data_IF_047650988879
#
_entry.id   IF_047650988879
#
_cell.length_a   1.000
_cell.length_b   1.000
_cell.length_c   1.000
_cell.angle_alpha   90.00
_cell.angle_beta   90.00
_cell.angle_gamma   90.00
#
_symmetry.space_group_name_H-M   'P 1'
#
loop_
_entity.id
_entity.type
_entity.pdbx_description
1 polymer ?
#
# COMPACT_ATOMS: atom_id res chain seq x y z
N UNK A 1 12.37 4.93 -56.92
CA UNK A 1 12.54 3.83 -56.50
C UNK A 1 12.72 3.41 -55.04
N UNK A 2 11.40 3.48 -54.42
CA UNK A 2 11.49 3.20 -52.23
C UNK A 2 10.98 1.88 -52.65
N UNK A 3 12.19 1.36 -51.76
CA UNK A 3 11.73 0.12 -50.75
C UNK A 3 11.25 0.61 -49.46
N UNK A 4 10.26 -0.22 -49.46
CA UNK A 4 9.68 -0.43 -48.32
C UNK A 4 10.58 -1.13 -47.50
N UNK A 5 10.71 -0.94 -46.23
CA UNK A 5 11.67 -0.93 -45.24
C UNK A 5 10.49 -1.88 -44.15
N UNK A 6 10.56 -2.89 -44.63
CA UNK A 6 9.74 -3.80 -43.50
C UNK A 6 10.53 -4.34 -42.70
N UNK A 7 9.68 -3.50 -41.40
CA UNK A 7 10.23 -3.94 -39.99
C UNK A 7 9.29 -4.84 -39.40
N UNK A 8 9.65 -5.75 -38.69
CA UNK A 8 9.39 -7.07 -38.06
C UNK A 8 7.84 -6.59 -37.41
N UNK A 9 6.76 -7.27 -37.94
CA UNK A 9 4.99 -6.76 -37.32
C UNK A 9 5.72 -7.70 -36.14
N UNK A 10 6.34 -7.48 -34.90
CA UNK A 10 6.22 -8.06 -33.85
C UNK A 10 4.81 -8.35 -33.39
N UNK A 11 4.36 -9.32 -33.12
CA UNK A 11 3.24 -9.74 -32.79
C UNK A 11 2.50 -9.06 -31.30
N UNK A 12 1.31 -8.55 -31.05
CA UNK A 12 0.91 -8.10 -29.50
C UNK A 12 1.54 -9.27 -28.62
N UNK A 13 1.32 -10.23 -28.62
CA UNK A 13 1.63 -11.88 -27.79
C UNK A 13 3.29 -11.29 -27.73
N UNK A 14 3.91 -11.61 -28.78
CA UNK A 14 5.60 -10.97 -28.44
C UNK A 14 6.12 -10.27 -27.50
N UNK A 15 5.23 -8.90 -28.00
CA UNK A 15 5.68 -7.44 -27.24
C UNK A 15 5.26 -7.98 -25.63
N UNK A 16 4.20 -8.64 -25.01
CA UNK A 16 3.69 -8.67 -24.06
C UNK A 16 4.85 -9.53 -23.47
N UNK A 17 5.21 -10.74 -23.76
CA UNK A 17 5.98 -12.38 -23.22
C UNK A 17 7.80 -11.25 -23.19
N UNK A 18 8.04 -10.50 -23.90
CA UNK A 18 9.38 -9.65 -23.82
C UNK A 18 8.60 -8.82 -22.86
N UNK A 19 8.05 -8.06 -22.61
CA UNK A 19 7.55 -7.10 -21.40
C UNK A 19 7.86 -7.92 -19.86
N UNK A 20 6.85 -9.20 -20.04
CA UNK A 20 6.72 -9.67 -18.84
C UNK A 20 8.23 -10.62 -18.38
N UNK A 21 8.80 -10.81 -19.65
CA UNK A 21 10.51 -11.29 -19.57
C UNK A 21 10.80 -10.46 -19.22
N UNK A 22 11.45 -9.33 -19.10
CA UNK A 22 12.41 -7.71 -18.58
C UNK A 22 11.98 -7.53 -17.04
N UNK A 23 10.37 -7.68 -17.01
CA UNK A 23 10.13 -7.35 -15.86
C UNK A 23 10.49 -8.26 -14.18
N UNK A 24 9.80 -9.69 -15.16
CA UNK A 24 11.01 -10.74 -14.08
C UNK A 24 12.47 -10.66 -14.10
N UNK A 25 12.96 -10.27 -14.85
CA UNK A 25 14.85 -10.12 -14.82
C UNK A 25 15.41 -9.26 -13.87
N UNK A 26 14.66 -8.43 -14.05
CA UNK A 26 14.54 -6.63 -13.30
C UNK A 26 14.44 -7.06 -11.82
N UNK A 27 13.54 -7.76 -11.43
CA UNK A 27 12.92 -8.39 -10.50
C UNK A 27 13.68 -9.04 -9.41
N UNK A 28 14.27 -10.23 -9.96
CA UNK A 28 15.28 -11.11 -10.11
C UNK A 28 16.86 -10.72 -9.72
N UNK A 29 17.21 -9.31 -10.59
CA UNK A 29 18.50 -8.48 -10.19
C UNK A 29 17.92 -7.70 -8.93
N UNK A 30 17.10 -7.15 -9.02
CA UNK A 30 16.77 -6.62 -7.22
C UNK A 30 17.15 -7.58 -6.16
N UNK A 31 16.49 -9.28 -6.62
CA UNK A 31 16.37 -9.99 -5.42
C UNK A 31 18.15 -10.53 -4.94
N UNK A 32 18.82 -10.86 -5.96
CA UNK A 32 20.29 -11.11 -6.32
C UNK A 32 21.49 -9.84 -5.51
N UNK A 33 20.61 -8.38 -5.52
CA UNK A 33 21.39 -7.61 -4.80
C UNK A 33 21.33 -7.46 -3.01
N UNK A 34 20.05 -8.22 -2.83
CA UNK A 34 20.20 -8.38 -0.94
C UNK A 34 20.45 -9.58 -0.86
N UNK A 35 21.32 -10.72 -1.20
CA UNK A 35 21.51 -11.76 -0.81
C UNK A 35 20.79 -12.63 0.32
N UNK A 36 19.29 -12.31 -0.01
CA UNK A 36 18.34 -13.03 1.27
C UNK A 36 17.69 -14.25 0.27
N UNK A 37 17.08 -15.34 0.92
CA UNK A 37 16.19 -16.51 0.96
C UNK A 37 15.18 -16.09 0.89
N UNK A 38 14.20 -17.03 -0.36
CA UNK A 38 12.93 -17.06 0.11
C UNK A 38 11.94 -16.85 0.68
N UNK A 39 12.27 -17.75 2.32
CA UNK A 39 11.51 -17.89 3.23
C UNK A 39 11.81 -16.51 4.35
N UNK A 40 13.32 -15.85 4.64
CA UNK A 40 13.77 -15.07 4.48
C UNK A 40 12.67 -13.75 4.22
N UNK A 41 12.47 -13.71 3.20
CA UNK A 41 11.66 -12.43 2.47
C UNK A 41 10.19 -12.53 2.83
N UNK A 42 9.73 -14.00 3.34
CA UNK A 42 8.24 -13.94 3.76
C UNK A 42 7.82 -14.07 5.30
N UNK A 43 8.98 -14.29 5.86
CA UNK A 43 8.86 -13.94 7.20
C UNK A 43 8.88 -12.05 7.47
N UNK A 44 9.90 -12.05 6.52
CA UNK A 44 9.78 -10.37 6.79
C UNK A 44 8.76 -8.84 6.44
N UNK A 45 7.75 -9.89 5.48
CA UNK A 45 6.80 -9.87 5.01
C UNK A 45 5.24 -9.00 5.82
N UNK A 46 4.73 -8.11 5.30
CA UNK A 46 3.77 -7.82 6.09
C UNK A 46 2.38 -8.73 5.66
N UNK A 47 2.55 -9.37 4.62
CA UNK A 47 1.59 -10.21 3.90
C UNK A 47 2.14 -11.84 3.94
N UNK A 48 1.28 -12.61 3.69
CA UNK A 48 2.09 -14.16 3.94
C UNK A 48 2.40 -13.93 2.56
N UNK A 49 4.00 -14.29 2.10
CA UNK A 49 4.28 -14.35 0.53
C UNK A 49 5.05 -15.96 1.04
N UNK A 50 4.35 -16.68 0.21
CA UNK A 50 4.37 -18.54 -0.25
C UNK A 50 5.98 -18.25 -1.32
N UNK A 51 6.90 -19.38 -0.36
CA UNK A 51 8.34 -19.62 -1.48
C UNK A 51 8.16 -19.85 -2.72
N UNK A 52 6.92 -20.50 -3.01
CA UNK A 52 6.22 -20.77 -4.27
C UNK A 52 6.08 -19.99 -5.28
N UNK A 53 5.60 -19.08 -4.88
CA UNK A 53 4.65 -17.72 -5.11
C UNK A 53 5.88 -16.37 -5.61
N UNK A 54 6.81 -16.41 -4.79
CA UNK A 54 7.99 -15.66 -5.05
C UNK A 54 8.82 -16.06 -6.11
N UNK A 55 8.73 -17.40 -6.07
CA UNK A 55 9.45 -18.19 -7.37
C UNK A 55 9.17 -18.33 -8.76
N UNK A 56 7.58 -18.02 -8.45
CA UNK A 56 7.31 -18.09 -9.78
C UNK A 56 7.00 -16.71 -10.58
N UNK A 57 7.01 -15.69 -9.74
CA UNK A 57 7.12 -14.08 -10.05
C UNK A 57 8.53 -14.12 -10.74
N UNK A 58 9.44 -14.10 -9.86
CA UNK A 58 10.68 -14.13 -10.26
C UNK A 58 11.51 -14.73 -11.45
N UNK A 59 10.68 -15.96 -11.79
CA UNK A 59 10.91 -16.57 -12.98
C UNK A 59 9.71 -16.30 -14.34
N UNK A 60 9.13 -15.29 -14.24
CA UNK A 60 7.96 -14.84 -14.91
C UNK A 60 6.76 -15.63 -15.12
N UNK A 61 6.58 -16.71 -14.79
CA UNK A 61 5.24 -17.59 -14.92
C UNK A 61 3.96 -16.97 -14.87
N UNK A 62 4.21 -15.71 -13.73
CA UNK A 62 2.57 -15.16 -13.26
C UNK A 62 2.83 -13.82 -13.44
N UNK A 63 2.06 -12.94 -13.43
CA UNK A 63 2.38 -11.64 -12.75
C UNK A 63 1.76 -11.40 -11.44
N UNK A 64 2.24 -10.63 -10.74
CA UNK A 64 2.00 -10.59 -9.05
C UNK A 64 1.11 -9.93 -8.75
N UNK A 65 0.17 -9.77 -7.89
CA UNK A 65 -0.57 -8.89 -7.74
C UNK A 65 -0.41 -7.66 -7.11
N UNK A 66 -1.32 -6.34 -7.04
CA UNK A 66 -0.84 -5.53 -6.55
C UNK A 66 -0.09 -5.43 -4.98
N UNK A 67 -0.28 -5.96 -4.40
CA UNK A 67 -0.15 -6.00 -3.14
C UNK A 67 0.71 -7.02 -2.62
N UNK A 68 0.68 -8.29 -3.24
CA UNK A 68 2.02 -8.51 -3.56
C UNK A 68 3.51 -8.28 -4.11
N UNK A 69 3.45 -7.47 -5.31
CA UNK A 69 4.27 -6.73 -5.89
C UNK A 69 5.43 -5.97 -5.02
N UNK A 70 4.11 -5.46 -4.28
CA UNK A 70 4.28 -4.22 -3.37
C UNK A 70 5.09 -4.72 -1.92
N UNK A 71 4.59 -5.33 -1.31
CA UNK A 71 5.05 -6.60 -0.10
C UNK A 71 6.54 -6.91 -0.29
N UNK A 72 6.58 -7.59 -1.54
CA UNK A 72 8.26 -8.38 -1.81
C UNK A 72 9.16 -6.78 -2.58
N UNK A 73 8.98 -6.32 -3.44
CA UNK A 73 9.73 -5.06 -3.51
C UNK A 73 10.24 -4.01 -2.54
N UNK A 74 9.22 -4.04 -1.40
CA UNK A 74 9.47 -3.17 0.37
C UNK A 74 10.56 -4.03 0.98
N UNK A 75 10.31 -5.75 0.48
CA UNK A 75 11.20 -6.02 1.88
C UNK A 75 12.16 -6.56 1.12
N UNK A 76 12.70 -6.41 -0.46
CA UNK A 76 13.69 -6.15 -0.73
C UNK A 76 14.77 -4.92 -0.83
N UNK A 77 13.84 -3.80 -0.80
CA UNK A 77 14.44 -2.33 -0.55
C UNK A 77 14.77 -2.18 1.13
N UNK A 78 13.91 -2.66 1.84
CA UNK A 78 14.29 -2.58 3.49
C UNK A 78 15.85 -3.58 3.95
N UNK A 79 15.51 -4.95 2.80
CA UNK A 79 17.18 -5.43 3.10
C UNK A 79 18.19 -4.42 2.84
N UNK A 80 18.20 -4.10 2.07
CA UNK A 80 19.00 -3.24 0.49
C UNK A 80 19.26 -2.05 1.05
N UNK A 81 18.16 -1.47 1.86
CA UNK A 81 19.19 0.29 2.69
C UNK A 81 19.03 -0.17 3.45
N UNK A 82 18.78 -0.86 4.70
CA UNK A 82 18.82 -1.54 5.56
C UNK A 82 18.15 -0.68 6.98
N UNK A 83 17.07 0.15 5.89
CA UNK A 83 16.06 0.87 6.92
C UNK A 83 14.24 0.66 6.50
N UNK A 84 13.70 1.02 7.33
CA UNK A 84 12.07 0.66 6.96
C UNK A 84 11.69 1.48 5.90
N UNK A 85 10.76 1.11 4.46
CA UNK A 85 10.77 1.75 3.53
C UNK A 85 9.28 1.88 3.43
N UNK A 86 8.38 2.87 3.64
CA UNK A 86 7.03 3.43 3.51
C UNK A 86 6.67 3.42 2.33
N UNK A 87 5.05 2.60 2.75
CA UNK A 87 4.45 2.08 1.69
C UNK A 87 3.90 3.29 0.43
N UNK A 88 4.57 4.76 0.28
CA UNK A 88 4.48 5.26 -0.36
C UNK A 88 6.25 5.98 -0.91
N UNK A 89 7.10 5.28 -0.75
CA UNK A 89 8.37 5.12 -1.61
C UNK A 89 7.78 5.54 -3.25
N UNK A 90 8.45 6.78 -3.58
CA UNK A 90 8.59 6.56 -4.86
C UNK A 90 9.11 5.52 -5.89
N UNK A 91 9.60 4.70 -5.02
CA UNK A 91 10.62 3.48 -5.90
C UNK A 91 9.84 2.39 -6.62
N UNK A 92 8.19 2.48 -5.34
CA UNK A 92 7.45 1.14 -5.49
C UNK A 92 6.54 1.70 -6.43
N UNK A 93 6.27 3.05 -6.95
CA UNK A 93 5.30 3.60 -7.73
C UNK A 93 6.03 3.04 -9.12
N UNK A 94 6.97 3.12 -9.46
CA UNK A 94 7.99 2.74 -10.74
C UNK A 94 7.34 1.37 -11.04
N UNK A 95 7.31 0.42 -9.84
CA UNK A 95 7.37 -0.69 -10.19
C UNK A 95 5.60 -1.07 -10.16
N UNK A 96 4.72 -0.27 -10.09
CA UNK A 96 3.11 -0.29 -10.26
C UNK A 96 2.90 0.48 -11.45
N UNK A 97 4.04 1.10 -12.01
CA UNK A 97 3.56 1.59 -13.46
C UNK A 97 4.05 0.73 -14.21
N UNK A 98 4.83 -0.05 -13.90
CA UNK A 98 5.52 -0.92 -14.92
C UNK A 98 4.49 -2.29 -14.89
N UNK A 99 4.16 -2.74 -13.98
CA UNK A 99 3.08 -3.93 -13.77
C UNK A 99 1.64 -3.41 -14.61
N UNK A 100 1.29 -1.92 -14.53
CA UNK A 100 0.22 -1.77 -15.17
C UNK A 100 0.54 -1.57 -16.61
N UNK A 101 1.88 -1.38 -17.25
CA UNK A 101 2.73 -1.29 -18.63
C UNK A 101 2.10 -2.71 -18.79
N UNK A 102 2.59 -3.59 -18.21
CA UNK A 102 2.45 -5.45 -18.82
C UNK A 102 0.89 -5.75 -18.76
N UNK A 103 0.19 -5.49 -17.60
CA UNK A 103 -1.30 -5.57 -18.23
C UNK A 103 -1.96 -5.51 -19.48
N UNK A 104 -1.46 -3.75 -19.75
CA UNK A 104 -2.03 -3.19 -21.10
C UNK A 104 -1.81 -3.67 -22.04
N UNK A 105 -0.53 -4.24 -21.61
CA UNK A 105 -0.07 -5.32 -23.09
C UNK A 105 -0.81 -6.69 -22.99
N UNK A 106 -1.10 -7.28 -21.99
CA UNK A 106 -1.62 -8.74 -21.85
C UNK A 106 -3.20 -8.10 -22.63
N UNK A 107 -3.99 -7.45 -22.11
CA UNK A 107 -4.96 -6.88 -22.40
C UNK A 107 -5.55 -6.78 -23.99
N UNK A 108 -4.24 -5.67 -24.41
CA UNK A 108 -3.97 -5.81 -25.91
C UNK A 108 -3.72 -7.17 -26.49
N UNK A 109 -3.12 -8.07 -26.20
CA UNK A 109 -2.60 -9.49 -26.70
C UNK A 109 -3.54 -10.24 -26.72
N UNK A 110 -4.66 -10.05 -26.18
CA UNK A 110 -6.15 -11.26 -25.53
C UNK A 110 -6.81 -10.82 -27.06
N UNK A 111 -7.07 -9.26 -26.98
CA UNK A 111 -7.99 -8.42 -27.57
C UNK A 111 -7.27 -8.98 -29.51
N UNK A 112 -6.04 -8.98 -29.62
CA UNK A 112 -5.53 -9.39 -31.20
C UNK A 112 -5.69 -10.21 -31.38
N UNK A 113 -6.09 -11.39 -30.43
CA UNK A 113 -6.18 -12.60 -30.43
C UNK A 113 -7.67 -13.41 -29.80
N UNK A 114 -8.27 -13.36 -30.91
CA UNK A 114 -9.93 -13.52 -30.31
C UNK A 114 -10.29 -15.16 -30.42
N UNK A 115 -9.61 -15.98 -30.54
CA UNK A 115 -9.34 -17.44 -31.54
C UNK A 115 -9.51 -18.37 -30.19
N UNK A 116 -9.19 -18.08 -28.85
CA UNK A 116 -9.05 -19.09 -27.51
C UNK A 116 -9.80 -18.44 -26.68
N UNK A 117 -11.74 -18.62 -27.11
CA UNK A 117 -12.29 -18.84 -25.62
C UNK A 117 -12.85 -20.28 -25.93
N UNK A 118 -13.02 -20.51 -24.60
CA UNK A 118 -13.24 -22.41 -24.58
C UNK A 118 -14.35 -22.48 -25.54
N UNK A 119 -13.84 -24.12 -25.63
CA UNK A 119 -14.83 -25.06 -26.45
C UNK A 119 -15.90 -26.12 -25.58
N UNK A 120 -16.51 -24.90 -24.73
CA UNK A 120 -17.81 -25.90 -23.95
C UNK A 120 -19.01 -25.81 -24.78
N UNK A 121 -19.33 -26.75 -25.65
CA UNK A 121 -20.29 -27.61 -25.74
C UNK A 121 -21.51 -26.31 -26.20
N UNK A 122 -22.05 -25.79 -26.54
CA UNK A 122 -23.52 -25.50 -27.56
C UNK A 122 -23.65 -27.03 -28.15
N UNK A 123 -24.21 -28.21 -27.46
CA UNK A 123 -25.18 -29.47 -28.82
C UNK A 123 -26.18 -28.23 -29.34
N UNK A 124 -26.00 -27.51 -30.54
CA UNK A 124 -26.97 -27.01 -31.27
C UNK A 124 -26.63 -28.84 -31.74
N UNK A 125 -28.05 -29.48 -30.91
CA UNK A 125 -28.34 -30.75 -31.57
C UNK A 125 -29.37 -30.52 -32.31
N UNK A 126 -29.35 -30.27 -33.83
CA UNK A 126 -30.66 -30.34 -34.83
C UNK A 126 -30.86 -31.59 -34.41
N UNK A 127 -32.48 -31.10 -33.61
CA UNK A 127 -33.22 -32.44 -33.07
C UNK A 127 -33.44 -33.42 -34.25
N UNK A 128 -33.23 -34.55 -34.87
CA UNK A 128 -34.14 -34.90 -36.26
C UNK A 128 -35.78 -35.02 -35.60
N UNK A 129 -36.44 -34.06 -35.89
CA UNK A 129 -37.99 -34.40 -36.34
C UNK A 129 -37.75 -34.65 -37.64
N UNK A 130 -37.01 -36.05 -38.15
CA UNK A 130 -37.16 -36.64 -39.43
C UNK A 130 -38.12 -37.52 -38.82
N UNK A 131 -39.36 -37.24 -38.62
CA UNK A 131 -40.02 -38.45 -38.34
C UNK A 131 -39.98 -39.88 -38.96
N UNK A 132 -39.36 -39.72 -40.09
CA UNK A 132 -39.11 -40.92 -40.90
C UNK A 132 -40.08 -41.74 -41.04
N UNK A 133 -41.52 -41.14 -41.42
CA UNK A 133 -42.75 -41.64 -41.74
C UNK A 133 -43.44 -41.63 -43.18
N UNK A 134 -42.50 -42.77 -43.63
CA UNK A 134 -43.09 -43.09 -44.76
C UNK A 134 -44.18 -43.55 -45.21
N UNK A 135 -45.06 -42.95 -46.24
CA UNK A 135 -46.55 -43.42 -45.93
C UNK A 135 -46.70 -44.76 -47.06
N UNK A 136 -47.34 -45.17 -46.14
CA UNK A 136 -47.89 -46.71 -47.34
C UNK A 136 -48.43 -46.53 -48.79
N UNK A 137 -47.95 -47.27 -49.92
CA UNK A 137 -48.18 -47.00 -50.73
C UNK A 137 -49.46 -47.62 -51.77
N UNK A 138 -49.97 -46.82 -52.60
CA UNK A 138 -51.31 -47.01 -52.70
C UNK A 138 -51.61 -48.54 -53.31
N UNK A 139 -51.97 -49.40 -52.29
CA UNK A 139 -51.95 -50.67 -52.64
C UNK A 139 -51.46 -51.80 -51.33
N UNK A 140 -51.07 -50.87 -50.67
CA UNK A 140 -50.22 -51.87 -49.41
C UNK A 140 -51.09 -53.17 -48.89
N UNK A 141 -49.97 -53.75 -48.81
CA UNK A 141 -50.75 -54.80 -47.70
C UNK A 141 -50.59 -54.91 -46.83
N UNK A 142 -51.96 -55.52 -45.91
CA UNK A 142 -52.50 -55.65 -44.55
C UNK A 142 -51.17 -55.38 -43.56
N UNK A 143 -49.87 -56.14 -44.00
CA UNK A 143 -49.20 -56.21 -43.11
C UNK A 143 -48.49 -54.61 -43.29
N UNK A 144 -48.37 -54.27 -44.10
CA UNK A 144 -47.61 -53.23 -44.50
C UNK A 144 -48.60 -51.79 -43.72
N UNK A 145 -49.70 -51.48 -43.69
CA UNK A 145 -50.40 -50.96 -42.71
C UNK A 145 -50.20 -51.20 -41.26
N UNK A 146 -50.03 -52.71 -41.11
CA UNK A 146 -49.71 -52.91 -39.60
C UNK A 146 -47.88 -52.54 -38.78
N UNK A 147 -46.94 -52.55 -39.77
CA UNK A 147 -45.93 -51.93 -40.01
C UNK A 147 -45.66 -50.36 -39.62
N UNK A 148 -46.47 -49.83 -40.50
CA UNK A 148 -46.71 -48.35 -40.70
C UNK A 148 -47.49 -47.99 -39.20
N UNK A 149 -48.70 -48.26 -39.14
CA UNK A 149 -49.27 -48.24 -37.55
C UNK A 149 -48.29 -48.29 -36.11
N UNK A 150 -47.45 -49.34 -36.42
CA UNK A 150 -46.30 -49.61 -34.77
C UNK A 150 -45.64 -48.49 -35.49
N UNK A 151 -44.89 -48.18 -36.86
CA UNK A 151 -43.95 -46.84 -36.63
C UNK A 151 -44.16 -46.09 -36.17
N UNK A 152 -45.74 -45.37 -36.26
CA UNK A 152 -46.56 -44.02 -35.86
C UNK A 152 -46.80 -43.85 -34.17
N UNK A 153 -47.40 -45.43 -33.62
CA UNK A 153 -46.93 -45.41 -32.73
C UNK A 153 -45.51 -45.44 -31.61
N UNK A 154 -44.41 -45.45 -32.25
CA UNK A 154 -43.40 -45.67 -31.67
C UNK A 154 -42.86 -44.01 -31.90
N UNK A 155 -43.40 -43.42 -32.68
CA UNK A 155 -42.88 -41.87 -33.06
C UNK A 155 -43.90 -40.94 -32.25
N UNK A 156 -44.85 -41.37 -32.04
CA UNK A 156 -45.91 -41.11 -30.87
C UNK A 156 -45.06 -41.28 -29.23
N UNK A 157 -44.53 -42.08 -28.80
CA UNK A 157 -44.04 -42.49 -28.00
C UNK A 157 -42.65 -41.58 -27.62
N UNK A 158 -41.96 -41.83 -28.66
CA UNK A 158 -40.53 -41.23 -28.56
C UNK A 158 -40.89 -39.67 -28.55
N UNK A 159 -42.13 -38.74 -29.38
CA UNK A 159 -42.14 -37.38 -28.94
C UNK A 159 -42.56 -37.01 -27.57
N UNK A 160 -43.90 -38.33 -27.17
CA UNK A 160 -44.12 -37.95 -25.78
C UNK A 160 -43.51 -38.07 -24.82
N UNK A 161 -42.00 -38.80 -24.44
CA UNK A 161 -40.94 -38.81 -24.44
C UNK A 161 -39.68 -37.45 -23.86
N UNK A 162 -39.66 -37.16 -25.48
CA UNK A 162 -39.58 -35.86 -25.81
C UNK A 162 -39.60 -34.67 -25.47
N UNK A 163 -41.36 -34.31 -25.18
CA UNK A 163 -42.12 -33.45 -24.53
C UNK A 163 -41.57 -33.81 -22.96
N UNK A 164 -41.88 -34.84 -22.24
CA UNK A 164 -41.66 -34.92 -21.30
C UNK A 164 -39.92 -34.20 -20.87
N UNK A 165 -39.43 -34.58 -21.24
CA UNK A 165 -37.58 -34.41 -21.00
C UNK A 165 -37.97 -32.89 -21.23
N UNK A 166 -37.82 -32.09 -22.24
CA UNK A 166 -38.14 -30.54 -22.26
C UNK A 166 -38.84 -30.04 -21.36
N UNK A 167 -40.24 -30.17 -20.52
CA UNK A 167 -40.69 -29.81 -19.71
C UNK A 167 -39.46 -30.10 -18.72
N UNK A 168 -38.67 -31.16 -18.22
CA UNK A 168 -38.18 -31.23 -17.08
C UNK A 168 -36.99 -30.11 -17.22
N UNK A 169 -36.21 -30.48 -18.15
CA UNK A 169 -35.13 -29.34 -18.80
C UNK A 169 -35.61 -27.87 -18.77
N UNK A 170 -37.18 -27.45 -18.90
CA UNK A 170 -37.22 -25.93 -18.95
C UNK A 170 -37.36 -25.89 -17.25
N UNK A 171 -37.64 -26.72 -16.54
CA UNK A 171 -38.08 -26.58 -15.17
C UNK A 171 -36.80 -26.49 -14.89
N UNK A 172 -35.84 -27.34 -14.71
CA UNK A 172 -34.72 -27.03 -14.74
C UNK A 172 -33.96 -25.43 -14.84
N UNK A 173 -34.17 -25.03 -16.19
CA UNK A 173 -33.72 -23.78 -16.52
C UNK A 173 -34.15 -22.19 -15.47
N UNK A 174 -35.72 -23.05 -15.10
CA UNK A 174 -36.56 -22.08 -14.15
C UNK A 174 -36.20 -21.90 -12.69
N UNK A 175 -35.12 -23.08 -12.19
CA UNK A 175 -35.22 -23.01 -10.87
C UNK A 175 -33.54 -22.59 -10.96
N UNK A 176 -32.45 -22.36 -12.02
CA UNK A 176 -31.25 -22.22 -12.07
C UNK A 176 -31.49 -21.02 -12.45
N UNK A 177 -32.48 -19.98 -12.91
CA UNK A 177 -32.97 -19.10 -12.80
C UNK A 177 -32.90 -18.04 -11.91
N UNK A 178 -33.74 -18.83 -10.97
CA UNK A 178 -33.95 -18.59 -9.53
C UNK A 178 -33.33 -18.26 -9.13
N UNK A 179 -32.36 -19.08 -8.82
CA UNK A 179 -31.14 -19.28 -8.28
C UNK A 179 -30.19 -18.06 -8.54
N UNK A 180 -29.90 -18.10 -9.84
CA UNK A 180 -28.91 -17.11 -10.39
C UNK A 180 -29.76 -15.52 -9.84
N UNK A 181 -30.87 -15.54 -9.71
CA UNK A 181 -31.74 -13.93 -9.36
C UNK A 181 -31.38 -13.79 -7.92
N UNK A 182 -30.97 -14.93 -7.05
CA UNK A 182 -31.36 -15.09 -5.39
C UNK A 182 -29.94 -14.45 -4.89
N UNK A 183 -28.70 -15.36 -5.89
CA UNK A 183 -26.90 -15.17 -5.93
C UNK A 183 -27.16 -13.28 -6.25
N UNK A 184 -27.70 -12.96 -7.53
CA UNK A 184 -27.52 -11.62 -7.80
C UNK A 184 -28.02 -10.21 -6.68
N UNK A 185 -29.31 -10.86 -6.12
CA UNK A 185 -29.84 -10.16 -4.98
C UNK A 185 -28.76 -9.79 -4.07
N UNK A 186 -28.13 -11.09 -3.50
CA UNK A 186 -27.59 -11.20 -2.25
C UNK A 186 -25.80 -10.18 -2.06
N UNK A 187 -25.15 -10.50 -3.78
CA UNK A 187 -24.34 -9.67 -4.20
C UNK A 187 -24.67 -8.12 -4.23
N UNK A 188 -25.97 -7.49 -4.44
CA UNK A 188 -26.37 -6.53 -4.65
C UNK A 188 -26.08 -5.60 -3.07
N UNK A 189 -26.65 -6.81 -2.22
CA UNK A 189 -26.55 -5.94 -0.77
C UNK A 189 -25.77 -6.33 0.14
N UNK A 190 -24.55 -6.83 -0.58
CA UNK A 190 -23.03 -6.82 0.14
C UNK A 190 -22.32 -5.94 -0.41
N UNK A 191 -22.98 -5.47 -1.95
CA UNK A 191 -22.08 -4.36 -3.01
C UNK A 191 -22.92 -3.08 -1.83
N UNK A 192 -23.89 -2.73 -1.56
CA UNK A 192 -24.71 -1.74 -0.66
C UNK A 192 -24.19 -1.23 0.70
N UNK A 193 -24.06 -2.66 1.02
CA UNK A 193 -23.24 -2.80 2.48
C UNK A 193 -21.39 -2.58 2.67
N UNK A 194 -21.18 -2.77 1.86
CA UNK A 194 -19.52 -2.29 1.33
C UNK A 194 -19.29 -1.13 1.23
N UNK A 195 -20.07 -0.38 0.73
CA UNK A 195 -20.36 1.43 0.16
C UNK A 195 -20.42 1.63 1.50
N UNK A 196 -21.65 1.33 2.22
CA UNK A 196 -21.54 2.21 2.94
C UNK A 196 -20.44 1.84 4.24
N UNK A 197 -19.90 0.72 4.49
CA UNK A 197 -18.52 0.49 5.22
C UNK A 197 -17.33 1.57 4.66
N UNK A 198 -17.15 1.55 3.43
CA UNK A 198 -16.51 2.49 2.65
C UNK A 198 -16.90 3.78 3.00
N UNK A 199 -18.02 4.47 3.22
CA UNK A 199 -17.98 5.83 3.41
C UNK A 199 -18.03 6.15 4.86
N UNK A 200 -18.50 5.20 5.50
CA UNK A 200 -18.21 5.37 7.29
C UNK A 200 -16.76 5.50 7.37
N UNK A 201 -15.78 4.48 6.67
CA UNK A 201 -14.23 4.40 6.85
C UNK A 201 -14.01 6.09 6.21
N UNK A 202 -14.59 6.71 5.35
CA UNK A 202 -13.97 8.11 4.60
C UNK A 202 -13.93 8.73 5.30
N UNK A 203 -15.13 8.70 6.54
CA UNK A 203 -15.33 9.93 7.30
C UNK A 203 -14.81 10.04 8.40
N UNK A 204 -14.80 8.39 8.68
CA UNK A 204 -13.64 8.52 9.90
C UNK A 204 -12.22 8.70 10.00
N UNK A 205 -11.40 8.51 8.68
CA UNK A 205 -9.79 8.96 7.94
C UNK A 205 -10.31 10.55 8.18
N UNK A 206 -11.46 11.49 7.66
CA UNK A 206 -11.69 12.67 7.66
C UNK A 206 -11.48 13.31 8.90
N UNK A 207 -12.29 12.59 10.05
CA UNK A 207 -11.65 12.97 11.34
C UNK A 207 -10.91 13.02 12.03
N UNK A 208 -10.33 11.74 12.25
CA UNK A 208 -8.61 11.95 12.48
C UNK A 208 -7.77 12.89 11.42
N UNK A 209 -8.00 13.06 10.66
CA UNK A 209 -6.87 13.78 9.78
C UNK A 209 -7.01 15.40 10.11
N UNK A 210 -8.35 15.85 10.47
CA UNK A 210 -8.58 16.92 11.01
C UNK A 210 -8.00 16.68 12.80
N UNK A 211 -8.15 15.60 13.31
CA UNK A 211 -7.64 15.81 14.98
C UNK A 211 -5.97 16.04 14.38
N UNK A 212 -5.52 15.17 13.64
CA UNK A 212 -4.06 15.29 13.46
C UNK A 212 -3.88 16.82 13.23
N UNK A 213 -4.20 17.19 12.45
CA UNK A 213 -4.54 18.71 12.05
C UNK A 213 -4.07 19.71 13.66
N UNK A 214 -5.10 19.36 14.57
CA UNK A 214 -4.77 20.25 15.49
C UNK A 214 -3.98 19.94 16.47
N UNK A 215 -3.81 18.47 16.43
CA UNK A 215 -2.68 18.53 17.45
C UNK A 215 -1.43 18.62 17.06
N UNK A 216 -1.21 19.03 15.40
CA UNK A 216 0.13 19.96 15.18
C UNK A 216 0.65 21.19 15.56
N UNK A 217 -1.09 21.63 14.88
CA UNK A 217 -1.22 23.09 15.06
C UNK A 217 -0.90 22.99 17.28
N UNK A 218 -1.37 22.63 18.06
CA UNK A 218 -0.84 22.90 19.44
C UNK A 218 0.86 22.18 19.71
N UNK A 219 1.34 21.54 18.72
CA UNK A 219 2.67 21.41 18.83
C UNK A 219 3.43 22.48 18.39
N UNK A 220 3.15 22.83 17.71
CA UNK A 220 3.92 24.32 16.86
C UNK A 220 4.11 25.28 17.78
N UNK A 221 2.58 25.73 18.47
CA UNK A 221 2.45 26.90 19.42
C UNK A 221 3.28 26.39 20.85
N UNK A 222 3.27 25.04 20.96
CA UNK A 222 3.76 24.79 22.53
C UNK A 222 5.21 25.17 22.13
N UNK A 223 5.66 24.42 21.08
CA UNK A 223 7.39 25.10 20.58
C UNK A 223 7.87 26.30 20.55
N UNK A 224 6.61 27.14 19.99
CA UNK A 224 6.95 28.75 19.99
C UNK A 224 7.62 29.05 22.01
N UNK A 225 6.07 28.48 22.13
CA UNK A 225 6.51 28.75 23.79
C UNK A 225 7.37 28.14 24.72
N UNK A 226 8.01 26.87 24.27
CA UNK A 226 9.48 26.47 24.79
C UNK A 226 10.43 27.50 24.15
N UNK A 227 10.61 28.05 22.95
CA UNK A 227 11.49 28.90 22.28
C UNK A 227 11.90 30.42 23.55
N UNK A 228 10.15 30.65 23.29
CA UNK A 228 10.48 32.13 24.22
C UNK A 228 10.78 32.14 25.62
N UNK A 229 10.50 31.00 26.12
CA UNK A 229 11.27 30.39 27.75
C UNK A 229 12.45 30.72 27.51
N UNK A 230 13.20 29.70 26.60
CA UNK A 230 14.78 29.88 26.31
C UNK A 230 15.08 31.00 26.15
N UNK A 231 14.86 31.76 25.28
CA UNK A 231 14.88 33.13 25.03
C UNK A 231 15.26 34.15 26.90
N UNK A 232 14.10 33.98 27.07
CA UNK A 232 13.56 34.43 28.21
C UNK A 232 14.88 33.99 29.61
N UNK A 233 15.14 33.05 29.48
CA UNK A 233 16.20 32.12 30.39
C UNK A 233 17.59 32.15 30.25
N UNK A 234 17.78 32.99 28.65
CA UNK A 234 19.00 33.30 28.48
C UNK A 234 19.21 34.64 28.82
N UNK A 235 18.43 36.02 28.63
CA UNK A 235 18.00 36.92 29.45
C UNK A 235 18.31 37.08 30.63
N UNK A 236 17.81 36.24 31.61
CA UNK A 236 17.87 36.13 32.92
C UNK A 236 19.49 35.98 33.13
N UNK A 237 19.93 34.70 32.74
CA UNK A 237 21.15 34.77 33.26
C UNK A 237 22.43 35.57 32.89
N UNK A 238 21.85 36.59 31.71
CA UNK A 238 22.69 37.63 31.71
C UNK A 238 22.98 39.03 32.06
N UNK A 239 21.94 38.87 32.51
CA UNK A 239 21.36 39.97 34.08
C UNK A 239 22.04 39.96 35.80
N UNK A 240 21.90 38.30 35.55
CA UNK A 240 22.66 37.60 36.77
C UNK A 240 23.87 37.84 36.88
N UNK A 241 24.64 37.56 35.75
CA UNK A 241 26.07 37.67 35.51
C UNK A 241 26.58 39.28 35.61
N UNK A 242 26.08 40.11 35.14
CA UNK A 242 25.92 41.59 35.35
C UNK A 242 25.65 41.91 36.65
N UNK A 243 24.96 41.54 37.48
CA UNK A 243 24.65 42.37 38.82
C UNK A 243 26.03 41.48 39.54
N UNK A 244 26.11 39.89 38.84
CA UNK A 244 27.34 39.43 39.81
C UNK A 244 28.76 39.94 40.12
N UNK A 245 29.15 40.49 38.41
CA UNK A 245 29.80 41.44 37.93
C UNK A 245 29.95 42.85 38.84
N UNK A 246 29.22 43.08 38.99
CA UNK A 246 29.03 44.29 39.82
C UNK A 246 28.66 43.99 41.64
N UNK A 247 28.56 43.20 42.01
CA UNK A 247 28.42 42.78 42.79
C UNK A 247 30.25 42.89 43.66
N UNK A 248 31.07 42.04 42.95
CA UNK A 248 32.36 42.02 42.43
C UNK A 248 32.84 42.76 42.47
N UNK A 249 32.70 44.24 41.78
CA UNK A 249 33.58 45.31 41.90
C UNK A 249 33.20 45.97 43.31
N UNK A 250 31.69 45.90 43.90
CA UNK A 250 31.51 46.57 45.04
C UNK A 250 31.99 45.98 46.13
N UNK A 251 32.42 44.53 46.14
CA UNK A 251 32.98 44.18 47.51
C UNK A 251 34.62 44.67 47.37
N UNK A 252 35.16 44.83 46.00
CA UNK A 252 36.01 45.11 45.74
C UNK A 252 36.66 46.40 46.57
N UNK A 253 35.53 47.69 45.73
CA UNK A 253 35.90 48.73 47.03
C UNK A 253 35.72 48.80 47.92
N UNK A 254 35.02 48.07 48.56
CA UNK A 254 34.25 48.25 49.95
C UNK A 254 35.74 47.70 50.56
N UNK A 255 36.41 46.41 50.20
CA UNK A 255 37.87 46.16 50.98
C UNK A 255 38.80 46.99 50.99
N UNK A 256 39.03 47.39 49.31
CA UNK A 256 39.55 49.07 49.68
C UNK A 256 39.15 50.44 50.58
N UNK A 257 38.42 50.04 50.70
CA UNK A 257 37.69 51.22 51.62
C UNK A 257 38.05 51.03 52.92
N UNK A 258 37.98 49.88 53.21
CA UNK A 258 38.53 49.10 54.62
C UNK A 258 39.42 49.34 54.45
N UNK A 259 40.62 48.84 54.15
CA UNK A 259 41.85 48.89 54.27
C UNK A 259 42.54 50.21 54.59
N UNK A 260 41.73 51.34 53.47
CA UNK A 260 42.52 52.63 53.34
C UNK A 260 42.29 53.41 55.23
N UNK A 261 41.10 53.11 55.96
CA UNK A 261 40.32 53.23 57.09
C UNK A 261 41.31 52.57 57.94
N UNK A 262 41.66 51.24 57.69
CA UNK A 262 42.79 50.67 58.97
C UNK A 262 43.76 51.44 58.72
N UNK A 263 44.47 51.49 57.51
CA UNK A 263 45.78 52.41 57.13
C UNK A 263 45.60 53.62 57.95
N UNK A 264 44.51 54.30 57.71
CA UNK A 264 44.77 56.03 58.26
C UNK A 264 44.43 55.65 59.91
N UNK A 265 43.47 54.75 60.51
CA UNK A 265 43.57 54.54 61.87
C UNK A 265 45.13 54.37 62.27
N UNK A 266 45.87 53.21 61.53
CA UNK A 266 47.11 52.68 62.47
C UNK A 266 48.20 53.84 61.96
N UNK A 267 48.43 55.08 61.19
CA UNK A 267 48.86 56.02 61.23
C UNK A 267 48.98 56.74 62.21
N UNK A 268 46.82 57.13 62.86
CA UNK A 268 46.76 57.99 64.01
C UNK A 268 47.79 57.35 65.29
N UNK A 269 47.53 56.29 65.40
CA UNK A 269 47.78 55.73 66.48
C UNK A 269 49.20 55.62 66.45
N UNK A 270 50.18 55.08 65.57
CA UNK A 270 51.74 55.78 64.93
C UNK A 270 51.59 56.93 65.83
N UNK A 271 51.18 58.29 65.36
CA UNK A 271 51.31 59.37 65.83
C UNK A 271 51.30 59.80 67.11
N UNK A 272 50.03 59.37 67.63
CA UNK A 272 49.98 59.28 69.41
C UNK A 272 50.81 58.71 69.80
N UNK A 273 51.41 57.23 69.30
CA UNK A 273 52.22 57.08 70.25
C UNK A 273 53.98 57.64 69.96
N UNK A 274 54.13 58.09 68.99
CA UNK A 274 55.06 59.06 68.65
C UNK A 274 55.26 60.00 69.96
N UNK A 275 54.04 61.03 69.64
CA UNK A 275 54.04 62.05 70.70
C UNK A 275 54.22 61.62 72.39
N UNK A 276 53.61 60.37 72.46
CA UNK A 276 53.31 59.91 73.95
C UNK A 276 54.82 59.74 74.23
N UNK A 277 55.53 59.03 73.42
CA UNK A 277 57.06 58.81 73.49
C UNK A 277 58.37 60.12 73.83
N UNK A 278 57.33 61.05 73.16
CA UNK A 278 58.11 62.16 72.99
C UNK A 278 58.00 63.19 74.37
N UNK A 279 56.68 62.99 75.10
CA UNK A 279 56.47 63.47 76.02
C UNK A 279 57.14 62.56 77.50
N UNK A 280 57.40 61.18 77.37
CA UNK A 280 58.12 60.74 78.30
C UNK A 280 59.34 61.06 78.18
N UNK A 281 60.21 61.41 76.86
CA UNK A 281 61.56 61.37 76.93
C UNK A 281 61.90 62.79 77.21
N UNK A 282 61.02 63.97 77.19
CA UNK A 282 61.16 65.32 78.07
C UNK A 282 60.52 65.54 79.02
N UNK A 283 60.28 65.21 79.96
CA UNK A 283 59.68 65.85 81.40
C UNK A 283 59.74 66.86 81.19
N UNK A 284 58.67 67.46 81.46
CA UNK A 284 58.77 69.32 81.75
C UNK A 284 59.03 69.61 83.04
N UNK A 285 60.16 70.47 83.05
CA UNK A 285 61.24 71.00 84.72
C UNK A 285 59.75 71.52 85.37
#
# INVERSE_FOLDING_TARGET
MATPIYGPTESAEEVYQAAQAAFARDLKDLQLACDITYRQIGDRSPIVLSPSGIAETLRGKRLPSRDFLNALVRVLYEVQDEKPVSREDPRLRRWEERRTRVLLLRDRARQSNPGVGDPDTGPGDSFPTDTGYVPPPDGATLLELESAKSDLRDILNNLQEHEQRVRTEFRQVLDEQARVAAELSRLTSLLEQERGDKERLEREVASLKRQRAVLSEQLDDLRAQFAEIDADKVALLKEESDLNDRRAVLNFDWARYEELLRQRANAEVMRLREQLQRTLSDPPA
#
